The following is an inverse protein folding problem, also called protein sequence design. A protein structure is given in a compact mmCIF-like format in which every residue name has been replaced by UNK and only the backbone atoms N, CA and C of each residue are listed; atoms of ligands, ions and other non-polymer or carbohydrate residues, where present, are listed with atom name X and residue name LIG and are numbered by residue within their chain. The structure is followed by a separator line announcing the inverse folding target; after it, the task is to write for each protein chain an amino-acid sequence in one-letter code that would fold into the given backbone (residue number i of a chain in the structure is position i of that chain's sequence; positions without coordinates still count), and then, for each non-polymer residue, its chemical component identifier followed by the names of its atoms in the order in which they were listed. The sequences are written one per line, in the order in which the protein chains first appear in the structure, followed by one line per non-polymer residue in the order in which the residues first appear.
data_IF_863750764287
#
_entry.id   IF_863750764287
#
_cell.length_a   1.000
_cell.length_b   1.000
_cell.length_c   1.000
_cell.angle_alpha   90.00
_cell.angle_beta   90.00
_cell.angle_gamma   90.00
#
_symmetry.space_group_name_H-M   'P 1'
#
loop_
_entity.id
_entity.type
_entity.pdbx_description
1 polymer ?
#
# COMPACT_ATOMS: atom_id res chain seq x y z
N UNK A 1 -9.17 19.86 -7.92
CA UNK A 1 -10.64 19.74 -8.89
C UNK A 1 -11.70 19.26 -7.99
N UNK A 2 -13.45 19.29 -8.72
CA UNK A 2 -14.35 19.33 -8.20
C UNK A 2 -14.55 18.59 -7.43
N UNK A 3 -15.80 17.97 -7.13
CA UNK A 3 -16.65 16.64 -7.41
C UNK A 3 -17.09 16.37 -8.35
N UNK A 4 -16.80 14.85 -8.48
CA UNK A 4 -17.26 14.54 -9.61
C UNK A 4 -18.61 14.80 -10.05
N UNK A 5 -18.84 14.83 -11.66
CA UNK A 5 -20.30 15.23 -11.99
C UNK A 5 -21.29 13.50 -12.38
N UNK A 6 -21.97 13.36 -11.78
CA UNK A 6 -22.95 12.29 -12.48
C UNK A 6 -23.57 11.93 -13.81
N UNK A 7 -23.89 11.54 -13.94
CA UNK A 7 -25.39 11.54 -15.30
C UNK A 7 -26.41 12.02 -14.34
N UNK A 8 -27.17 13.02 -14.99
CA UNK A 8 -28.42 13.65 -14.54
C UNK A 8 -29.55 12.05 -14.11
N UNK A 9 -29.27 10.59 -15.04
CA UNK A 9 -30.13 9.29 -14.45
C UNK A 9 -29.69 9.01 -12.94
N UNK A 10 -28.55 9.00 -12.77
CA UNK A 10 -27.65 8.20 -10.98
C UNK A 10 -27.89 9.26 -10.31
N UNK A 11 -28.49 10.62 -10.15
CA UNK A 11 -28.53 11.69 -8.85
C UNK A 11 -29.33 11.33 -7.65
N UNK A 12 -30.20 10.20 -8.15
CA UNK A 12 -31.17 10.21 -6.91
C UNK A 12 -30.46 8.84 -6.19
N UNK A 13 -29.28 8.04 -6.51
CA UNK A 13 -28.51 7.14 -5.79
C UNK A 13 -27.88 7.65 -4.48
N UNK A 14 -27.58 6.52 -4.21
CA UNK A 14 -26.76 6.78 -2.50
C UNK A 14 -26.86 8.20 -1.96
N UNK A 15 -28.08 8.60 -1.83
CA UNK A 15 -28.61 9.57 -1.36
C UNK A 15 -28.12 9.66 0.16
N UNK A 16 -28.50 8.76 0.90
CA UNK A 16 -27.64 8.26 2.76
C UNK A 16 -26.29 8.09 2.47
N UNK A 17 -25.70 8.11 1.78
CA UNK A 17 -24.04 7.42 1.68
C UNK A 17 -23.53 8.24 2.30
N UNK A 18 -22.47 7.66 3.11
CA UNK A 18 -21.46 8.57 3.74
C UNK A 18 -20.10 7.98 3.71
N UNK A 19 -19.44 8.78 3.93
CA UNK A 19 -18.23 7.96 4.41
C UNK A 19 -17.49 7.18 5.33
N UNK A 20 -17.10 6.13 5.57
CA UNK A 20 -16.45 5.26 6.73
C UNK A 20 -15.80 5.94 6.94
N UNK A 21 -15.86 7.22 7.75
CA UNK A 21 -14.67 8.02 8.68
C UNK A 21 -14.59 7.08 10.14
N UNK A 22 -12.91 6.75 10.59
CA UNK A 22 -12.24 5.98 11.87
C UNK A 22 -11.78 7.24 13.36
N UNK A 23 -11.78 8.88 12.15
CA UNK A 23 -11.00 9.93 12.43
C UNK A 23 -10.69 9.98 14.27
N UNK A 24 -9.57 10.25 14.77
CA UNK A 24 -9.14 10.63 15.95
C UNK A 24 -9.38 11.53 16.15
N UNK A 25 -9.08 12.25 17.57
CA UNK A 25 -9.02 13.78 17.66
C UNK A 25 -7.49 13.92 18.41
N UNK A 26 -6.88 12.62 18.32
CA UNK A 26 -5.30 11.97 18.89
C UNK A 26 -4.62 12.68 17.99
N UNK A 27 -3.45 12.95 18.17
CA UNK A 27 -2.46 13.15 16.64
C UNK A 27 -2.09 11.67 16.30
N UNK A 28 -1.83 11.32 15.28
CA UNK A 28 -1.07 9.84 15.11
C UNK A 28 -0.79 9.63 13.30
N UNK A 29 -0.02 9.52 12.72
CA UNK A 29 1.15 9.00 11.79
C UNK A 29 2.08 9.70 11.64
N UNK A 30 2.61 10.25 10.90
CA UNK A 30 3.51 10.73 10.44
C UNK A 30 4.15 12.62 9.70
N UNK A 31 5.09 12.98 9.51
CA UNK A 31 4.41 13.97 8.93
C UNK A 31 4.00 15.47 9.11
N UNK A 32 3.69 15.79 7.73
CA UNK A 32 2.34 16.36 7.91
C UNK A 32 1.18 16.44 8.27
N UNK A 33 0.78 14.49 7.95
CA UNK A 33 -0.45 14.07 8.65
C UNK A 33 -0.86 14.05 9.99
N UNK A 34 0.27 14.00 10.82
CA UNK A 34 0.08 13.83 12.01
C UNK A 34 -0.34 15.50 13.10
N UNK A 35 -0.17 16.45 12.01
CA UNK A 35 -0.62 17.74 12.07
C UNK A 35 -1.79 18.40 11.75
N UNK A 36 -2.87 17.04 11.23
CA UNK A 36 -3.89 17.93 10.51
C UNK A 36 -4.90 18.37 11.32
N UNK A 37 -5.14 19.22 11.58
CA UNK A 37 -6.77 19.47 12.28
C UNK A 37 -7.80 19.02 12.04
N UNK A 38 -8.59 18.39 13.33
CA UNK A 38 -9.81 17.97 12.67
C UNK A 38 -10.90 18.65 12.31
N UNK A 39 -11.71 17.82 11.18
CA UNK A 39 -12.44 18.78 10.69
C UNK A 39 -13.77 18.94 10.68
N UNK A 40 -14.37 20.27 10.47
CA UNK A 40 -15.65 20.67 10.87
C UNK A 40 -16.90 20.16 10.20
N UNK A 41 -17.91 20.12 10.52
CA UNK A 41 -19.29 19.50 9.73
C UNK A 41 -19.39 20.38 8.91
N UNK A 42 -18.64 21.31 8.53
CA UNK A 42 -19.33 21.85 6.41
C UNK A 42 -18.43 21.14 5.58
N UNK A 43 -16.69 20.76 6.05
CA UNK A 43 -15.93 19.99 5.09
C UNK A 43 -16.63 18.63 5.42
N UNK A 44 -16.96 18.28 6.35
CA UNK A 44 -17.28 16.68 6.34
C UNK A 44 -18.56 16.27 5.39
N UNK A 45 -19.58 17.21 5.46
CA UNK A 45 -20.88 17.36 5.37
C UNK A 45 -20.31 17.63 3.54
N UNK A 46 -19.71 18.10 3.03
CA UNK A 46 -18.37 18.32 1.46
C UNK A 46 -18.38 17.43 1.15
N UNK A 47 -17.07 16.55 2.06
CA UNK A 47 -16.47 15.49 1.74
C UNK A 47 -17.49 13.89 1.52
N UNK A 48 -18.89 14.04 2.44
CA UNK A 48 -19.97 13.05 1.79
C UNK A 48 -20.51 13.31 0.64
N UNK A 49 -20.60 14.40 0.20
CA UNK A 49 -21.61 14.71 -1.15
C UNK A 49 -20.34 14.48 -1.93
N UNK A 50 -18.58 14.72 -2.02
CA UNK A 50 -18.24 14.35 -2.72
C UNK A 50 -18.15 12.75 -2.86
N UNK A 51 -18.20 11.67 -1.86
CA UNK A 51 -18.25 10.59 -1.82
C UNK A 51 -19.56 9.95 -2.58
N UNK A 52 -20.50 10.03 -2.45
CA UNK A 52 -21.63 10.08 -2.91
C UNK A 52 -21.87 11.01 -4.43
N UNK A 53 -20.94 11.55 -5.04
CA UNK A 53 -21.25 12.14 -6.68
C UNK A 53 -20.12 10.86 -6.75
N UNK A 54 -18.89 10.39 -6.75
CA UNK A 54 -17.85 9.40 -6.89
C UNK A 54 -18.78 8.10 -7.14
N UNK A 55 -19.70 7.20 -5.86
CA UNK A 55 -20.55 6.20 -6.12
C UNK A 55 -21.14 6.50 -7.60
N UNK A 56 -21.78 7.80 -7.73
CA UNK A 56 -23.14 8.12 -9.12
C UNK A 56 -22.20 8.01 -10.01
N UNK A 57 -21.10 8.89 -10.27
CA UNK A 57 -20.13 8.25 -11.39
C UNK A 57 -20.03 7.33 -11.96
N UNK A 58 -19.38 6.51 -11.09
CA UNK A 58 -19.00 5.22 -11.34
C UNK A 58 -20.01 4.29 -11.79
N UNK A 59 -21.60 4.19 -11.64
CA UNK A 59 -22.45 3.60 -12.36
C UNK A 59 -22.32 3.50 -14.01
N UNK A 60 -21.91 5.14 -14.65
CA UNK A 60 -21.93 5.16 -15.76
C UNK A 60 -20.55 4.21 -16.55
N UNK A 61 -19.59 3.73 -15.37
CA UNK A 61 -18.16 2.91 -15.49
C UNK A 61 -19.04 1.33 -15.61
N UNK A 62 -20.04 1.32 -14.61
CA UNK A 62 -20.77 -0.54 -14.57
C UNK A 62 -21.34 -0.21 -15.80
N UNK A 63 -21.89 0.58 -15.97
CA UNK A 63 -22.57 0.43 -17.57
C UNK A 63 -21.59 0.18 -18.63
N UNK A 64 -20.87 1.13 -18.88
CA UNK A 64 -20.03 0.86 -19.65
C UNK A 64 -19.15 -0.53 -19.81
N UNK A 65 -18.82 -0.86 -18.85
CA UNK A 65 -18.46 -2.28 -18.13
C UNK A 65 -19.12 -3.45 -19.09
N UNK A 66 -20.33 -3.03 -18.60
CA UNK A 66 -21.86 -4.23 -19.38
C UNK A 66 -21.71 -3.87 -20.58
N UNK A 67 -21.81 -3.45 -21.20
CA UNK A 67 -21.57 -2.85 -22.51
C UNK A 67 -20.61 -3.29 -23.27
N UNK A 68 -19.26 -3.42 -22.88
CA UNK A 68 -18.21 -4.07 -23.37
C UNK A 68 -18.16 -5.71 -23.88
N UNK A 69 -18.76 -5.79 -22.41
CA UNK A 69 -19.30 -7.52 -21.94
C UNK A 69 -19.89 -8.24 -23.12
N UNK A 70 -21.13 -7.58 -23.05
CA UNK A 70 -22.12 -7.94 -24.26
C UNK A 70 -21.84 -7.79 -25.85
N UNK A 71 -20.81 -6.40 -25.89
CA UNK A 71 -20.31 -7.02 -26.97
C UNK A 71 -19.52 -7.70 -27.51
N UNK A 72 -18.79 -8.22 -26.87
CA UNK A 72 -17.96 -9.53 -26.53
C UNK A 72 -18.39 -11.15 -26.86
N UNK A 73 -19.66 -11.17 -26.04
CA UNK A 73 -20.89 -12.15 -26.74
C UNK A 73 -21.19 -11.94 -27.59
N UNK A 74 -21.90 -10.88 -28.00
CA UNK A 74 -22.54 -10.82 -29.39
C UNK A 74 -21.46 -11.38 -30.65
N UNK A 75 -20.13 -10.73 -30.48
CA UNK A 75 -19.03 -11.01 -31.27
C UNK A 75 -18.19 -12.57 -31.44
N UNK A 76 -18.72 -13.29 -30.35
CA UNK A 76 -18.83 -14.93 -30.14
C UNK A 76 -17.37 -14.54 -29.40
N UNK A 77 -16.70 -13.47 -28.87
CA UNK A 77 -14.90 -13.38 -28.77
C UNK A 77 -14.83 -13.29 -26.96
N UNK A 78 -16.04 -13.74 -26.64
CA UNK A 78 -15.84 -13.31 -24.88
C UNK A 78 -14.87 -14.86 -24.22
N UNK A 79 -15.12 -16.04 -24.83
CA UNK A 79 -15.10 -16.90 -24.11
C UNK A 79 -13.39 -17.31 -24.50
N UNK A 80 -13.00 -16.03 -25.77
CA UNK A 80 -11.22 -16.13 -25.75
C UNK A 80 -10.33 -14.75 -25.66
N UNK A 81 -11.29 -14.08 -24.73
CA UNK A 81 -10.71 -12.62 -23.81
C UNK A 81 -10.77 -12.90 -22.38
N UNK A 82 -9.25 -12.30 -22.07
CA UNK A 82 -9.35 -12.34 -20.47
C UNK A 82 -9.66 -10.84 -20.50
N UNK A 83 -10.55 -10.65 -19.85
CA UNK A 83 -10.84 -9.13 -19.33
C UNK A 83 -10.35 -9.19 -17.51
N UNK A 84 -9.09 -7.62 -17.16
CA UNK A 84 -9.12 -7.44 -16.38
C UNK A 84 -9.42 -5.96 -15.69
N UNK A 85 -9.91 -6.23 -14.58
CA UNK A 85 -10.44 -4.60 -13.97
C UNK A 85 -9.58 -4.42 -12.96
N UNK A 86 -9.15 -3.46 -12.94
CA UNK A 86 -8.57 -2.82 -11.65
C UNK A 86 -8.18 -1.14 -11.97
N UNK A 87 -7.67 -0.22 -10.55
CA UNK A 87 -7.50 0.89 -10.83
C UNK A 87 -5.87 1.14 -10.58
N UNK A 88 -5.34 2.23 -11.08
CA UNK A 88 -4.08 2.48 -10.72
C UNK A 88 -3.52 2.94 -9.14
N UNK A 89 -4.77 3.02 -8.53
CA UNK A 89 -4.45 3.84 -6.97
C UNK A 89 -5.93 3.66 -6.23
N UNK A 90 -6.16 4.02 -5.25
CA UNK A 90 -6.74 4.17 -4.23
C UNK A 90 -7.27 5.91 -4.60
N UNK A 91 -8.37 6.00 -3.58
CA UNK A 91 -8.70 7.29 -3.27
C UNK A 91 -9.25 7.37 -2.16
N UNK A 92 -8.70 8.42 -0.73
CA UNK A 92 -9.24 8.99 0.41
C UNK A 92 -10.31 10.32 0.07
N UNK A 93 -10.77 10.19 1.40
CA UNK A 93 -12.15 11.44 1.27
C UNK A 93 -11.93 11.22 3.09
N UNK A 94 -11.30 12.31 3.47
CA UNK A 94 -11.71 12.95 4.85
C UNK A 94 -10.97 11.73 5.41
N UNK A 95 -10.79 10.57 5.19
CA UNK A 95 -10.21 9.22 6.49
C UNK A 95 -8.67 10.26 6.76
N UNK A 96 -8.11 10.26 8.04
CA UNK A 96 -6.71 10.29 7.81
C UNK A 96 -7.06 11.97 8.43
N UNK A 97 -8.27 12.80 8.19
CA UNK A 97 -8.52 13.92 8.20
C UNK A 97 -8.07 14.56 6.70
N UNK A 98 -7.74 13.74 5.76
CA UNK A 98 -6.95 14.01 4.54
C UNK A 98 -7.95 14.81 3.71
N UNK A 99 -7.57 15.69 3.06
CA UNK A 99 -8.95 16.45 2.18
C UNK A 99 -8.72 15.55 1.28
N UNK A 100 -9.74 15.00 -0.25
CA UNK A 100 -9.62 14.41 -1.03
C UNK A 100 -8.11 14.14 -1.84
N UNK A 101 -7.84 12.90 -1.94
CA UNK A 101 -7.03 12.70 -2.52
C UNK A 101 -6.12 11.17 -2.94
N UNK A 102 -4.88 10.86 -3.50
CA UNK A 102 -4.19 9.88 -3.62
C UNK A 102 -2.62 10.30 -3.50
N UNK A 103 -1.98 10.49 -2.32
CA UNK A 103 -0.63 10.26 -2.24
C UNK A 103 0.02 9.68 -0.58
N UNK A 104 -0.70 8.77 -0.06
CA UNK A 104 -0.39 8.25 1.35
C UNK A 104 -0.55 6.65 1.13
N UNK A 105 0.24 5.86 1.98
CA UNK A 105 0.65 4.96 2.22
C UNK A 105 -0.22 4.35 2.56
N UNK A 106 -1.56 4.58 2.71
CA UNK A 106 -3.16 4.04 3.98
C UNK A 106 -3.53 3.17 2.83
N UNK A 107 -4.34 2.06 3.22
CA UNK A 107 -4.86 1.23 2.86
C UNK A 107 -6.83 1.81 1.70
N UNK A 108 -6.90 3.08 1.83
CA UNK A 108 -7.62 3.72 0.84
C UNK A 108 -6.66 4.14 -0.44
N UNK A 109 -5.52 4.61 -0.36
CA UNK A 109 -4.79 5.01 -1.31
C UNK A 109 -3.54 3.94 -2.15
N UNK A 110 -3.66 2.45 -1.58
CA UNK A 110 -2.71 1.29 -2.03
C UNK A 110 -3.78 0.29 -2.08
N UNK A 111 -5.10 -0.17 -1.74
CA UNK A 111 -5.76 -1.23 -1.73
C UNK A 111 -6.61 -1.13 -2.97
N UNK A 112 -6.33 -1.60 -4.02
CA UNK A 112 -7.07 -0.96 -5.19
C UNK A 112 -7.68 -2.86 -5.60
N UNK A 113 -9.55 -2.36 -6.64
CA UNK A 113 -10.56 -3.49 -6.74
C UNK A 113 -9.22 -4.80 -8.13
N UNK A 114 -9.11 -6.01 -8.01
CA UNK A 114 -8.57 -6.33 -8.99
C UNK A 114 -9.63 -7.69 -8.96
N UNK A 115 -10.20 -7.49 -10.45
CA UNK A 115 -10.74 -8.62 -11.04
C UNK A 115 -10.68 -9.42 -12.13
N UNK A 116 -10.55 -10.53 -12.63
CA UNK A 116 -10.01 -11.16 -13.96
C UNK A 116 -10.89 -12.29 -13.86
N UNK A 117 -11.33 -12.44 -15.37
CA UNK A 117 -12.40 -13.50 -16.17
C UNK A 117 -11.55 -13.39 -17.67
N UNK A 118 -11.45 -15.00 -17.71
CA UNK A 118 -11.14 -15.70 -19.18
C UNK A 118 -10.73 -16.82 -19.06
N UNK A 119 -10.22 -17.18 -20.92
CA UNK A 119 -10.20 -19.13 -20.87
C UNK A 119 -9.36 -18.94 -19.27
N UNK A 120 -9.89 -20.48 -18.63
CA UNK A 120 -9.13 -21.04 -17.67
C UNK A 120 -8.93 -20.48 -16.24
N UNK A 121 -9.90 -19.55 -16.02
CA UNK A 121 -9.87 -18.50 -14.72
C UNK A 121 -11.15 -19.09 -14.09
N UNK A 122 -10.98 -20.01 -12.70
CA UNK A 122 -12.65 -20.22 -11.96
C UNK A 122 -13.19 -19.08 -11.52
N UNK A 123 -14.38 -19.78 -12.09
CA UNK A 123 -15.63 -18.61 -11.43
C UNK A 123 -15.64 -18.63 -10.10
N UNK A 124 -15.96 -17.49 -9.75
CA UNK A 124 -16.35 -16.87 -7.89
C UNK A 124 -15.27 -17.80 -7.26
N UNK A 125 -14.04 -17.55 -7.56
CA UNK A 125 -13.02 -18.08 -6.74
C UNK A 125 -12.25 -16.40 -6.15
N UNK A 126 -12.60 -16.10 -4.96
CA UNK A 126 -11.81 -15.05 -4.38
C UNK A 126 -10.15 -15.66 -4.00
N UNK A 127 -9.28 -14.86 -4.36
CA UNK A 127 -7.71 -15.16 -4.08
C UNK A 127 -7.29 -14.36 -3.25
N UNK A 128 -6.49 -14.56 -1.70
CA UNK A 128 -6.39 -13.70 -0.80
C UNK A 128 -4.30 -13.38 -0.52
N UNK A 129 -3.83 -14.09 -1.94
CA UNK A 129 -2.32 -14.05 -2.27
C UNK A 129 -2.30 -12.67 -2.34
N UNK A 130 -1.10 -11.91 -1.17
CA UNK A 130 -0.99 -10.40 -1.88
C UNK A 130 -0.13 -10.56 -3.09
N UNK A 131 -0.97 -9.34 -3.74
CA UNK A 131 -0.31 -8.98 -5.37
C UNK A 131 -0.02 -8.00 -5.68
N UNK A 132 0.42 -7.33 -6.71
CA UNK A 132 0.76 -5.94 -6.50
C UNK A 132 0.66 -5.55 -7.88
N UNK A 133 1.01 -4.63 -8.80
CA UNK A 133 0.97 -3.95 -9.85
C UNK A 133 2.18 -3.89 -10.86
N UNK A 134 3.00 -4.80 -10.37
CA UNK A 134 4.39 -5.13 -10.90
C UNK A 134 3.93 -6.68 -11.09
N UNK A 135 3.21 -7.70 -11.15
CA UNK A 135 2.61 -8.99 -10.96
C UNK A 135 2.06 -8.81 -12.46
N UNK A 136 1.48 -7.54 -13.06
CA UNK A 136 0.16 -7.58 -13.93
C UNK A 136 1.37 -8.29 -15.35
N UNK A 137 2.48 -7.55 -15.41
CA UNK A 137 3.44 -7.85 -16.50
C UNK A 137 3.81 -9.11 -16.77
N UNK A 138 3.95 -10.38 -16.10
CA UNK A 138 4.33 -11.19 -15.57
C UNK A 138 3.36 -12.45 -15.90
N UNK A 139 2.38 -12.04 -15.43
CA UNK A 139 0.76 -12.66 -15.61
C UNK A 139 0.63 -12.27 -17.04
N UNK A 140 0.38 -11.43 -17.09
CA UNK A 140 0.00 -10.89 -18.62
C UNK A 140 1.02 -11.70 -20.08
N UNK A 141 2.54 -11.96 -19.15
CA UNK A 141 2.93 -12.82 -20.16
C UNK A 141 2.84 -14.03 -20.18
N UNK A 142 2.38 -14.81 -18.71
CA UNK A 142 2.22 -16.47 -19.06
C UNK A 142 0.68 -16.54 -19.51
N UNK A 143 -0.36 -15.56 -19.54
CA UNK A 143 -1.59 -15.89 -20.33
C UNK A 143 -1.86 -15.31 -22.14
N UNK A 144 -0.79 -14.85 -22.43
CA UNK A 144 -0.09 -14.94 -23.43
C UNK A 144 0.97 -16.05 -24.17
N UNK A 145 1.17 -17.13 -23.20
CA UNK A 145 1.98 -17.99 -24.02
C UNK A 145 3.67 -17.22 -23.80
N UNK A 146 3.65 -16.26 -23.47
CA UNK A 146 4.98 -15.58 -23.78
C UNK A 146 6.21 -15.91 -22.32
N UNK A 147 7.86 -16.27 -23.10
CA UNK A 147 8.03 -16.54 -21.84
C UNK A 147 8.90 -15.14 -20.86
N UNK A 148 8.85 -15.66 -19.33
CA UNK A 148 9.11 -15.11 -18.51
C UNK A 148 10.06 -13.99 -18.43
N UNK A 149 11.41 -12.87 -17.92
CA UNK A 149 12.23 -12.46 -18.30
C UNK A 149 12.50 -12.59 -17.07
N UNK A 150 13.57 -12.62 -16.62
CA UNK A 150 14.49 -12.59 -15.35
C UNK A 150 14.53 -10.99 -14.92
N UNK A 151 14.30 -9.94 -15.67
CA UNK A 151 14.22 -8.63 -15.36
C UNK A 151 13.30 -7.94 -14.67
N UNK A 152 11.80 -8.67 -14.40
CA UNK A 152 11.07 -8.65 -13.87
C UNK A 152 10.65 -8.26 -12.46
N UNK A 153 9.94 -7.19 -11.82
CA UNK A 153 10.35 -6.82 -10.55
C UNK A 153 8.85 -7.38 -9.65
N UNK A 154 7.93 -7.84 -10.25
CA UNK A 154 7.03 -9.20 -10.31
C UNK A 154 6.71 -10.30 -10.88
N UNK A 155 6.00 -11.13 -10.08
CA UNK A 155 6.10 -12.66 -10.23
C UNK A 155 4.61 -12.57 -10.96
N UNK A 156 4.11 -14.06 -11.06
CA UNK A 156 2.90 -14.83 -12.23
C UNK A 156 1.91 -14.54 -10.36
N UNK A 157 0.90 -13.90 -10.70
CA UNK A 157 -0.49 -13.92 -9.96
C UNK A 157 -1.19 -15.42 -10.17
N UNK A 158 -1.57 -15.95 -9.05
CA UNK A 158 -2.46 -16.86 -9.05
C UNK A 158 -3.34 -17.35 -9.77
N UNK A 159 -3.76 -16.68 -10.97
CA UNK A 159 -4.85 -16.72 -11.89
C UNK A 159 -5.99 -18.09 -12.04
N UNK A 160 -5.10 -19.09 -12.76
CA UNK A 160 -5.46 -20.51 -13.00
C UNK A 160 -5.18 -21.42 -12.20
N UNK A 161 -5.83 -22.40 -12.14
CA UNK A 161 -6.02 -23.60 -11.28
C UNK A 161 -4.57 -23.90 -11.07
N UNK A 162 -3.70 -24.18 -11.97
CA UNK A 162 -2.25 -24.15 -12.08
C UNK A 162 -1.32 -23.80 -11.69
N UNK A 163 -1.74 -22.52 -11.65
CA UNK A 163 -0.50 -21.44 -12.03
C UNK A 163 0.43 -20.71 -10.80
N UNK A 164 1.24 -21.52 -10.91
CA UNK A 164 2.45 -21.50 -9.89
C UNK A 164 2.67 -20.28 -9.49
N UNK A 165 2.16 -20.29 -8.62
CA UNK A 165 2.37 -17.99 -8.21
C UNK A 165 3.36 -17.84 -7.26
N UNK A 166 4.42 -17.33 -7.29
CA UNK A 166 5.10 -17.46 -5.79
C UNK A 166 4.22 -16.12 -4.68
N UNK A 167 4.41 -16.85 -3.55
CA UNK A 167 3.56 -15.99 -2.99
C UNK A 167 4.26 -15.26 -2.40
N UNK A 168 4.70 -13.65 -2.10
CA UNK A 168 5.31 -12.78 -1.01
C UNK A 168 4.74 -12.65 0.03
N UNK A 169 4.99 -11.66 1.01
CA UNK A 169 4.42 -11.53 1.78
C UNK A 169 4.55 -10.03 2.04
N UNK A 170 4.83 -9.25 1.31
CA UNK A 170 5.62 -7.48 1.07
C UNK A 170 4.92 -6.94 -0.19
N UNK A 171 4.62 -5.97 -0.18
CA UNK A 171 4.02 -5.23 -0.79
C UNK A 171 5.34 -3.59 -0.54
N UNK A 172 5.62 -3.68 -1.82
CA UNK A 172 6.53 -1.94 -1.55
C UNK A 172 5.78 -0.90 -1.92
N UNK A 173 5.85 0.32 -1.24
CA UNK A 173 4.54 1.40 -1.70
C UNK A 173 5.29 2.57 -1.54
N UNK A 174 5.47 3.92 -2.55
CA UNK A 174 6.83 5.01 -2.13
C UNK A 174 5.51 5.82 -2.97
N UNK A 175 6.04 7.17 -2.50
CA UNK A 175 5.83 8.40 -2.74
C UNK A 175 6.89 9.36 -3.02
N UNK A 176 6.88 10.58 -3.88
CA UNK A 176 7.86 11.57 -4.43
C UNK A 176 7.42 12.61 -4.04
N UNK A 177 8.13 13.99 -3.14
CA UNK A 177 7.63 15.64 -3.85
C UNK A 177 6.04 16.00 -2.89
N UNK A 178 5.47 16.16 -3.53
CA UNK A 178 4.23 17.06 -3.35
C UNK A 178 2.54 15.67 -3.22
N UNK A 179 2.21 15.90 -2.38
CA UNK A 179 0.92 15.40 -2.28
C UNK A 179 0.26 16.68 -2.75
N UNK A 180 -0.90 16.12 -4.02
CA UNK A 180 -1.56 17.46 -5.02
C UNK A 180 -3.13 16.57 -3.50
N UNK A 181 -4.01 17.58 -3.34
CA UNK A 181 -5.05 17.49 -2.90
C UNK A 181 -5.95 17.83 -3.94
N UNK A 182 -7.19 17.30 -3.62
CA UNK A 182 -8.03 18.15 -4.58
C UNK A 182 -10.00 18.26 -4.04
N UNK A 183 -10.94 19.25 -3.71
CA UNK A 183 -11.62 19.42 -3.20
C UNK A 183 -11.88 20.82 -3.57
N UNK A 184 -12.90 21.31 -2.84
CA UNK A 184 -13.16 22.94 -2.49
C UNK A 184 -12.26 22.89 -1.40
N UNK A 185 -12.36 22.58 -0.30
CA UNK A 185 -11.70 22.99 0.67
C UNK A 185 -10.33 22.80 0.85
N UNK A 186 -9.68 22.18 -0.25
CA UNK A 186 -8.03 21.90 0.01
C UNK A 186 -7.17 23.19 0.78
N UNK A 187 -7.29 24.37 0.73
CA UNK A 187 -6.47 25.65 1.29
C UNK A 187 -6.81 25.68 2.95
N UNK A 188 -7.70 24.72 3.37
CA UNK A 188 -7.76 24.38 4.97
C UNK A 188 -6.88 22.98 5.16
N UNK A 189 -6.81 21.88 4.18
CA UNK A 189 -6.44 20.70 3.96
C UNK A 189 -4.75 20.61 3.35
N UNK A 190 -4.23 21.63 3.22
CA UNK A 190 -2.90 21.41 2.37
C UNK A 190 -2.09 22.50 3.51
N UNK A 191 -1.73 21.30 4.71
CA UNK A 191 -0.75 22.34 5.25
C UNK A 191 0.63 22.34 4.16
N UNK A 192 1.65 23.52 4.39
CA UNK A 192 3.18 23.59 3.69
C UNK A 192 3.89 22.35 3.57
N UNK A 193 3.64 21.39 4.62
CA UNK A 193 3.97 19.89 4.84
C UNK A 193 3.71 18.98 3.58
N UNK A 194 2.25 19.04 2.35
CA UNK A 194 2.45 18.66 1.32
C UNK A 194 3.22 18.43 0.15
N UNK A 195 4.33 19.42 0.45
CA UNK A 195 5.07 19.49 -0.29
C UNK A 195 6.44 18.71 -0.10
N UNK A 196 6.56 18.06 0.88
CA UNK A 196 7.22 17.52 1.87
C UNK A 196 6.99 15.97 1.33
N UNK A 197 6.37 15.01 0.49
CA UNK A 197 5.83 13.86 0.88
C UNK A 197 6.56 12.71 0.58
N UNK A 198 7.46 12.54 0.40
CA UNK A 198 8.81 11.37 -0.01
C UNK A 198 8.66 10.67 1.13
N UNK A 199 8.19 9.14 0.89
CA UNK A 199 8.46 8.32 1.95
C UNK A 199 8.63 7.26 1.15
N UNK A 200 9.04 5.75 1.72
CA UNK A 200 9.42 4.63 1.08
C UNK A 200 8.76 3.63 2.19
N UNK A 201 8.23 2.67 2.18
CA UNK A 201 7.01 1.84 3.25
C UNK A 201 7.03 0.14 2.27
N UNK A 202 6.63 -0.08 3.46
CA UNK A 202 6.37 -2.00 3.13
C UNK A 202 4.89 -1.92 3.64
N UNK A 203 4.32 -2.79 3.22
CA UNK A 203 2.67 -3.46 3.61
C UNK A 203 3.43 -4.84 3.57
N UNK A 204 2.94 -5.11 5.03
CA UNK A 204 3.54 -7.02 5.00
C UNK A 204 2.66 -7.13 5.22
N UNK A 205 1.83 -9.02 5.05
CA UNK A 205 0.86 -9.39 5.02
C UNK A 205 0.66 -11.33 5.06
N UNK A 206 0.75 -12.03 6.31
CA UNK A 206 0.45 -13.27 5.88
C UNK A 206 0.19 -14.01 6.78
N UNK A 207 -0.08 -15.47 7.45
CA UNK A 207 -0.92 -15.89 8.19
C UNK A 207 -0.16 -15.45 9.62
N UNK A 208 -1.09 -14.53 10.33
CA UNK A 208 -0.25 -14.43 11.81
C UNK A 208 0.19 -13.05 12.28
N UNK A 209 0.41 -12.30 10.64
CA UNK A 209 0.64 -10.30 10.77
C UNK A 209 0.25 -9.83 9.77
N UNK A 210 -0.30 -8.28 9.70
CA UNK A 210 -0.88 -7.58 9.17
C UNK A 210 -0.51 -6.21 9.65
N UNK A 211 0.65 -6.28 8.50
CA UNK A 211 1.32 -4.27 9.00
C UNK A 211 1.41 -3.70 8.05
N UNK A 212 1.86 -2.32 8.10
CA UNK A 212 2.26 -1.26 7.77
C UNK A 212 3.43 -0.22 7.89
N UNK A 213 4.61 -0.38 7.48
CA UNK A 213 5.55 -0.02 8.17
C UNK A 213 6.30 1.43 7.10
N UNK A 214 6.35 2.85 7.45
CA UNK A 214 6.88 3.86 6.41
C UNK A 214 7.58 4.61 7.05
N UNK A 215 8.69 4.72 6.58
CA UNK A 215 9.75 6.29 6.70
C UNK A 215 9.95 7.25 5.75
N UNK A 216 9.17 8.26 6.41
CA UNK A 216 9.45 9.62 5.89
C UNK A 216 10.47 10.47 5.70
N UNK A 217 10.55 11.47 4.30
CA UNK A 217 11.47 11.96 4.51
C UNK A 217 12.18 13.02 5.61
N UNK A 218 11.06 13.23 6.42
CA UNK A 218 11.10 13.83 7.71
C UNK A 218 11.89 12.74 8.69
N UNK A 219 12.40 11.69 8.23
CA UNK A 219 12.86 10.37 9.41
C UNK A 219 12.03 9.91 10.28
N UNK A 220 10.46 10.16 10.19
CA UNK A 220 9.40 10.02 11.36
C UNK A 220 8.92 8.74 10.49
N UNK A 221 8.58 7.98 11.11
CA UNK A 221 7.86 6.35 11.01
C UNK A 221 6.55 6.36 11.31
N UNK A 222 5.77 5.50 10.76
CA UNK A 222 4.48 4.87 11.10
C UNK A 222 5.07 3.49 11.05
N UNK A 223 4.39 2.71 11.98
CA UNK A 223 4.27 1.37 11.96
C UNK A 223 2.57 1.31 12.88
N UNK A 224 1.84 0.64 11.96
CA UNK A 224 0.64 0.24 12.12
C UNK A 224 0.24 -1.26 12.07
N UNK A 225 -0.20 -2.34 12.92
CA UNK A 225 -1.08 -3.67 12.96
C UNK A 225 -2.71 -3.43 12.23
N UNK A 226 -2.73 -4.01 11.24
CA UNK A 226 -3.95 -3.84 10.96
C UNK A 226 -4.73 -5.08 10.83
N UNK A 227 -4.44 -5.96 11.71
CA UNK A 227 -5.25 -6.66 12.50
C UNK A 227 -5.96 -6.70 13.44
N UNK A 228 -5.37 -5.34 14.03
CA UNK A 228 -5.93 -4.96 15.44
C UNK A 228 -6.64 -3.12 15.34
N UNK A 229 -5.82 -2.50 14.03
CA UNK A 229 -6.13 -1.46 13.75
C UNK A 229 -6.54 -0.97 12.19
N UNK A 230 -7.67 -1.80 12.12
CA UNK A 230 -7.99 -1.89 10.42
C UNK A 230 -8.19 -0.57 9.75
N UNK A 231 -7.90 0.50 10.72
CA UNK A 231 -8.35 1.87 9.79
C UNK A 231 -6.87 3.15 10.16
N UNK A 232 -6.08 2.28 10.66
CA UNK A 232 -4.69 2.87 10.75
C UNK A 232 -4.79 4.91 11.68
N UNK A 233 -5.40 4.15 12.66
CA UNK A 233 -5.56 5.38 13.19
C UNK A 233 -4.30 5.51 14.66
N UNK A 234 -3.74 4.23 15.03
CA UNK A 234 -2.74 3.94 16.14
C UNK A 234 -1.21 4.19 15.53
N UNK A 235 -0.61 4.95 15.32
CA UNK A 235 0.71 4.40 14.93
C UNK A 235 1.52 4.06 16.22
N UNK A 236 1.77 3.13 16.25
CA UNK A 236 2.83 2.01 16.87
C UNK A 236 4.11 2.29 17.28
N UNK A 237 4.53 2.98 16.29
CA UNK A 237 5.93 3.41 15.87
C UNK A 237 6.36 4.36 17.27
N UNK A 238 7.58 4.28 18.37
CA UNK A 238 7.77 4.55 19.32
C UNK A 238 8.51 5.79 19.21
N UNK A 239 7.00 6.84 19.52
CA UNK A 239 7.75 8.55 18.83
C UNK A 239 8.80 8.91 20.35
N UNK A 240 9.49 10.10 19.72
CA UNK A 240 10.42 10.98 21.22
C UNK A 240 9.76 10.85 22.30
N UNK A 241 8.81 10.87 22.71
CA UNK A 241 8.07 11.52 23.61
C UNK A 241 6.79 10.41 24.23
N UNK A 242 6.91 9.28 23.73
CA UNK A 242 5.76 8.12 24.76
C UNK A 242 6.67 7.63 25.88
N UNK A 243 5.76 8.67 27.36
CA UNK A 243 6.37 8.14 28.68
C UNK A 243 5.77 6.51 28.45
N UNK A 244 6.55 5.39 28.01
CA UNK A 244 6.61 3.84 28.48
C UNK A 244 5.88 3.44 29.87
N UNK A 245 4.39 4.03 30.02
CA UNK A 245 3.75 2.76 30.98
C UNK A 245 2.57 2.47 30.02
N UNK A 246 2.36 1.90 29.35
CA UNK A 246 0.99 1.02 29.18
C UNK A 246 1.57 -0.65 28.48
N UNK A 247 1.68 -1.43 28.77
CA UNK A 247 2.15 -2.69 27.91
C UNK A 247 1.98 -2.71 26.22
N UNK A 248 3.41 -2.78 26.28
CA UNK A 248 3.72 -2.67 25.07
C UNK A 248 3.33 -3.70 23.65
N UNK A 249 2.77 -3.23 22.58
CA UNK A 249 1.62 -4.38 22.20
C UNK A 249 2.67 -5.51 21.84
N UNK A 250 2.62 -6.82 22.29
CA UNK A 250 3.19 -7.88 21.76
C UNK A 250 2.79 -8.23 20.39
N UNK A 251 3.69 -8.18 19.07
CA UNK A 251 3.53 -8.76 17.74
C UNK A 251 4.72 -9.81 17.83
N UNK A 252 3.82 -10.98 17.39
CA UNK A 252 4.82 -12.22 17.18
C UNK A 252 5.27 -12.77 18.99
N UNK A 253 4.71 -12.37 19.92
CA UNK A 253 4.79 -12.15 21.47
C UNK A 253 6.33 -11.63 21.39
N UNK A 254 6.38 -10.77 20.70
CA UNK A 254 8.02 -10.26 21.24
C UNK A 254 7.75 -8.70 21.44
N UNK A 255 8.82 -8.07 21.76
CA UNK A 255 9.02 -6.00 22.08
C UNK A 255 8.60 -5.82 20.23
N UNK A 256 8.05 -4.58 20.20
CA UNK A 256 8.35 -3.68 18.60
C UNK A 256 9.74 -3.20 18.76
N UNK A 257 10.75 -3.20 20.01
CA UNK A 257 11.86 -3.35 19.91
C UNK A 257 12.71 -4.26 19.07
N UNK A 258 12.24 -5.15 18.55
CA UNK A 258 12.51 -6.46 18.16
C UNK A 258 12.16 -6.25 16.47
N UNK A 259 10.86 -6.28 16.41
CA UNK A 259 10.06 -6.08 14.78
C UNK A 259 10.58 -5.02 14.59
N UNK A 260 11.14 -3.50 14.88
CA UNK A 260 11.71 -2.18 14.25
C UNK A 260 12.77 -2.41 12.98
N UNK A 261 13.85 -3.43 14.05
CA UNK A 261 15.08 -3.74 13.09
C UNK A 261 14.61 -4.20 11.92
N UNK A 262 14.37 -5.21 11.92
CA UNK A 262 13.89 -6.57 10.90
C UNK A 262 12.86 -4.99 9.68
N UNK A 263 12.00 -4.75 9.87
CA UNK A 263 11.34 -3.87 9.43
C UNK A 263 12.09 -2.89 8.46
N UNK A 264 12.53 -2.75 9.33
CA UNK A 264 13.99 -1.66 8.84
C UNK A 264 14.85 -2.37 7.51
N UNK A 265 15.30 -3.79 8.11
CA UNK A 265 16.41 -3.87 7.12
C UNK A 265 15.37 -4.91 5.99
N UNK A 266 14.06 -4.87 5.77
CA UNK A 266 13.70 -5.20 4.90
C UNK A 266 13.22 -4.36 3.96
N UNK A 267 12.95 -3.18 4.75
CA UNK A 267 12.66 -1.85 3.47
C UNK A 267 13.85 -1.14 2.98
N UNK A 268 15.15 -1.35 3.62
CA UNK A 268 16.42 -1.56 2.86
C UNK A 268 16.68 -1.90 1.73
N UNK A 269 16.25 -3.44 1.86
CA UNK A 269 16.50 -3.82 0.57
C UNK A 269 15.52 -3.51 -0.80
N UNK A 270 14.33 -3.35 -0.09
CA UNK A 270 12.85 -3.25 -0.95
C UNK A 270 13.37 -1.88 -1.39
N UNK A 271 13.46 -0.71 -0.82
CA UNK A 271 13.72 0.94 -1.24
C UNK A 271 14.37 0.81 -2.72
N UNK A 272 14.98 -0.14 -3.35
CA UNK A 272 15.92 -0.12 -4.47
C UNK A 272 16.09 -1.10 -5.06
N UNK A 273 15.33 -2.01 -4.46
CA UNK A 273 15.62 -3.51 -5.31
C UNK A 273 14.94 -3.35 -7.11
N UNK A 274 15.37 -4.60 -7.28
CA UNK A 274 15.27 -5.07 -8.75
C UNK A 274 15.29 -6.22 -9.04
N UNK A 275 14.13 -7.00 -9.89
CA UNK A 275 14.05 -8.26 -10.30
C UNK A 275 13.97 -9.28 -9.60
N UNK A 276 14.81 -10.15 -9.57
CA UNK A 276 14.94 -11.14 -7.73
C UNK A 276 14.91 -10.74 -6.82
N UNK A 277 15.61 -9.19 -6.02
CA UNK A 277 15.47 -8.78 -5.14
C UNK A 277 14.24 -8.31 -4.95
N UNK A 278 13.54 -7.82 -5.44
CA UNK A 278 12.03 -7.14 -5.33
C UNK A 278 11.30 -8.58 -4.95
N UNK A 279 11.63 -9.63 -5.78
CA UNK A 279 10.71 -10.83 -5.71
C UNK A 279 10.83 -11.45 -4.07
N UNK A 280 12.48 -11.60 -4.10
CA UNK A 280 13.38 -12.47 -2.88
C UNK A 280 13.84 -11.68 -2.08
N UNK A 281 13.38 -10.44 -1.23
CA UNK A 281 13.94 -9.67 -0.62
C UNK A 281 15.08 -10.62 0.68
N UNK A 282 14.63 -11.67 1.27
CA UNK A 282 14.98 -12.30 2.19
C UNK A 282 15.76 -12.86 1.58
N UNK A 283 16.61 -13.71 0.56
CA UNK A 283 17.51 -13.78 -0.02
C UNK A 283 18.61 -13.16 0.20
N UNK A 284 18.57 -11.50 0.16
CA UNK A 284 19.44 -10.36 0.20
C UNK A 284 20.09 -10.52 1.53
N UNK A 285 18.87 -10.57 2.90
CA UNK A 285 19.54 -10.30 4.32
C UNK A 285 20.53 -11.84 4.66
N UNK A 286 19.59 -12.98 3.87
CA UNK A 286 19.71 -14.59 4.75
C UNK A 286 20.25 -15.13 3.13
N UNK A 287 21.29 -14.85 2.45
CA UNK A 287 21.62 -15.86 1.71
C UNK A 287 21.95 -17.53 1.56
N UNK A 288 21.94 -17.98 2.80
CA UNK A 288 21.87 -19.34 3.01
C UNK A 288 20.29 -20.15 3.19
N UNK A 289 19.39 -19.35 3.24
CA UNK A 289 17.87 -19.62 3.01
C UNK A 289 17.40 -19.91 4.16
N UNK A 290 18.42 -19.26 5.25
CA UNK A 290 17.90 -19.55 6.74
C UNK A 290 16.34 -18.67 7.29
N UNK A 291 16.17 -17.76 6.01
CA UNK A 291 14.84 -16.71 6.97
C UNK A 291 14.53 -16.60 5.60
N UNK A 292 12.94 -16.49 5.26
CA UNK A 292 11.92 -16.14 4.14
C UNK A 292 10.90 -15.82 4.33
N UNK A 293 10.71 -15.29 5.62
CA UNK A 293 9.65 -14.45 6.01
C UNK A 293 9.90 -13.86 7.20
N UNK A 294 9.23 -12.68 7.17
CA UNK A 294 8.86 -11.85 8.49
C UNK A 294 8.93 -12.55 9.84
N UNK A 295 8.82 -13.77 9.73
CA UNK A 295 8.26 -14.94 11.00
C UNK A 295 9.71 -15.12 11.19
N UNK A 296 9.93 -15.86 10.50
CA UNK A 296 11.36 -16.72 10.50
C UNK A 296 12.64 -15.63 10.91
N UNK A 297 12.28 -14.63 10.77
CA UNK A 297 13.31 -13.08 10.89
C UNK A 297 13.06 -13.18 12.44
N UNK A 298 12.15 -13.65 12.92
CA UNK A 298 11.51 -13.18 14.52
C UNK A 298 12.61 -14.02 15.16
N UNK A 299 13.59 -14.89 14.99
CA UNK A 299 13.86 -15.36 15.77
C UNK A 299 14.99 -14.96 16.42
N UNK A 300 15.05 -15.05 17.97
CA UNK A 300 16.24 -14.04 18.30
C UNK A 300 17.79 -14.25 18.40
N UNK A 301 18.10 -15.10 17.78
CA UNK A 301 19.29 -15.43 16.88
C UNK A 301 20.05 -14.54 16.47
N UNK A 302 19.21 -13.72 15.33
CA UNK A 302 19.37 -12.85 14.69
C UNK A 302 18.81 -11.53 15.10
N UNK A 303 18.79 -11.28 16.49
CA UNK A 303 18.65 -9.94 17.12
C UNK A 303 19.54 -8.52 16.72
N UNK A 304 20.66 -9.38 17.18
CA UNK A 304 22.30 -8.44 16.89
C UNK A 304 22.24 -8.28 15.57
N UNK A 305 21.91 -9.05 14.84
CA UNK A 305 21.75 -8.90 13.45
C UNK A 305 20.84 -7.68 12.71
N UNK A 306 20.11 -7.94 13.12
CA UNK A 306 19.04 -6.91 13.02
C UNK A 306 19.32 -5.60 12.99
N UNK A 307 19.62 -5.66 14.60
CA UNK A 307 20.00 -4.41 15.39
C UNK A 307 21.42 -3.58 14.80
N UNK A 308 22.77 -4.54 14.09
CA UNK A 308 23.50 -3.58 13.80
C UNK A 308 23.07 -3.42 12.12
N UNK A 309 21.99 -3.11 11.31
CA UNK A 309 21.58 -3.13 10.01
C UNK A 309 21.31 -1.78 9.89
N UNK A 310 22.27 -1.10 8.48
CA UNK A 310 22.41 0.16 8.50
C UNK A 310 20.53 0.48 8.48
N UNK A 311 19.71 1.67 8.73
CA UNK A 311 18.47 2.18 8.54
C UNK A 311 18.23 2.77 7.26
N UNK A 312 17.41 2.89 7.22
CA UNK A 312 16.32 3.76 6.13
C UNK A 312 16.79 5.28 6.61
N UNK A 313 17.10 6.30 5.79
CA UNK A 313 17.01 7.67 6.56
C UNK A 313 17.06 8.34 5.09
N UNK A 314 17.02 9.63 5.45
CA UNK A 314 16.81 10.55 4.47
C UNK A 314 17.27 11.98 4.66
N UNK A 315 18.48 12.25 4.19
CA UNK A 315 19.18 13.63 4.19
C UNK A 315 18.34 14.78 3.51
N UNK A 316 17.46 15.02 2.95
CA UNK A 316 16.50 15.78 2.45
C UNK A 316 15.28 15.60 1.47
N UNK A 317 14.36 16.19 1.70
CA UNK A 317 13.19 16.10 1.08
C UNK A 317 13.44 16.30 -0.09
N UNK A 318 13.16 15.14 -1.03
CA UNK A 318 13.63 15.33 -2.68
C UNK A 318 12.23 15.19 -3.74
N UNK A 319 11.97 16.18 -4.69
CA UNK A 319 10.95 16.29 -5.30
C UNK A 319 10.98 15.40 -6.42
N UNK A 320 11.30 14.14 -6.03
CA UNK A 320 11.61 12.98 -7.12
C UNK A 320 13.08 12.15 -6.86
N UNK A 321 13.27 10.78 -7.25
CA UNK A 321 13.89 9.65 -6.94
C UNK A 321 15.28 10.03 -7.23
N UNK A 322 16.07 10.69 -6.47
CA UNK A 322 17.27 11.02 -6.04
C UNK A 322 17.98 10.60 -5.23
N UNK A 323 18.21 8.96 -5.24
CA UNK A 323 19.35 8.40 -4.62
C UNK A 323 20.44 8.52 -3.36
N UNK A 324 21.11 9.59 -3.68
CA UNK A 324 22.02 10.50 -2.68
C UNK A 324 21.98 11.26 -1.81
N UNK A 325 19.83 11.27 -1.72
CA UNK A 325 19.18 11.89 -0.47
C UNK A 325 18.97 10.54 0.40
N UNK A 326 18.58 9.42 -0.53
CA UNK A 326 18.25 8.21 0.44
C UNK A 326 18.92 7.56 1.69
N UNK A 327 20.43 8.44 1.74
CA UNK A 327 21.46 7.40 3.20
C UNK A 327 21.89 6.63 2.43
N UNK A 328 22.06 5.33 3.24
CA UNK A 328 22.60 3.93 3.31
C UNK A 328 21.83 3.31 1.89
N UNK A 329 22.70 2.82 1.40
CA UNK A 329 22.28 1.59 0.13
C UNK A 329 22.83 -0.05 0.02
N UNK A 330 22.90 0.14 1.13
CA UNK A 330 23.82 -1.63 1.15
C UNK A 330 23.11 -2.24 2.95
N UNK A 331 22.70 -3.15 2.35
CA UNK A 331 22.67 -3.92 3.93
C UNK A 331 23.89 -4.95 4.23
N UNK A 332 23.90 -5.41 5.17
CA UNK A 332 24.85 -6.36 5.98
C UNK A 332 24.13 -8.09 5.53
N UNK A 333 24.78 -9.17 4.77
CA UNK A 333 24.27 -9.81 4.91
C UNK A 333 24.73 -11.51 5.95
N UNK A 334 23.80 -12.15 6.22
CA UNK A 334 23.95 -12.67 7.35
C UNK A 334 25.35 -13.48 7.53
N UNK A 335 25.72 -14.12 6.08
CA UNK A 335 26.71 -14.83 6.00
C UNK A 335 28.45 -14.05 6.28
N UNK A 336 28.20 -13.07 5.60
CA UNK A 336 29.17 -12.41 6.05
C UNK A 336 29.37 -11.60 6.95
N UNK A 337 28.46 -11.90 8.02
CA UNK A 337 28.33 -10.72 9.14
C UNK A 337 28.53 -11.97 10.33
N UNK A 338 28.37 -13.37 10.37
CA UNK A 338 28.99 -14.38 11.09
C UNK A 338 30.10 -14.82 11.31
#
# INVERSE_FOLDING_TARGET
MTAAIPEPKYEHLFEDAKIPLANTAQPSGANWIKTLPLQNKTIVNYEDHYYRQRLRSLQSVDELVNSLIERLESSGQLENTYIIFTSDNGYHIGQHKLAPGKSTGYEEDIRVPFFIRGPGVPEGRVEITVTTHIDLVPTLFELAGLPLREDFDGTLMRVAQESIGIVHEHVTVESWGSAPVEGEYTSVASPPGTKRNTYKSIRILDEGYNLYYSVWCSNEHELYDLANDPYEIHNLYPGQSANTTSTDPHLFNRDLSTLIPRLDALLMVLKSCKANTCIKPWDVLHPDGSVQSLSDAMDEKYDRFYEEQPKVSYSKCEEGYIVGSEGAQEVLNWEAWT
#
